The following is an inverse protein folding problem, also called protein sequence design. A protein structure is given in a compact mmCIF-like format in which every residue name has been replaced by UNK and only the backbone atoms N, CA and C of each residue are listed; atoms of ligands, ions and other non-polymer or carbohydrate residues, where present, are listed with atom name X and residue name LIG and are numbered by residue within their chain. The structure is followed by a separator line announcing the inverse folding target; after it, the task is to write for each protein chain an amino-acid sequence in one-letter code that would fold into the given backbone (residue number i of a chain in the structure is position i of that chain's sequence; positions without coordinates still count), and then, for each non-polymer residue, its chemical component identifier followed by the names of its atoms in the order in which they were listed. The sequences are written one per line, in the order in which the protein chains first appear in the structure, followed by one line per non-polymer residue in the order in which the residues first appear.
data_IF_939382959402
#
_entry.id   IF_939382959402
#
_cell.length_a   1.000
_cell.length_b   1.000
_cell.length_c   1.000
_cell.angle_alpha   90.00
_cell.angle_beta   90.00
_cell.angle_gamma   90.00
#
_symmetry.space_group_name_H-M   'P 1'
#
loop_
_entity.id
_entity.type
_entity.pdbx_description
1 polymer ?
#
# COMPACT_ATOMS: atom_id res chain seq x y z
N UNK A 1 17.22 -0.36 -20.14
CA UNK A 1 17.86 -1.28 -19.05
C UNK A 1 17.12 -0.63 -17.29
N UNK A 2 16.35 -1.49 -17.18
CA UNK A 2 15.29 -0.72 -15.88
C UNK A 2 16.48 -1.31 -14.66
N UNK A 3 16.77 -0.71 -13.93
CA UNK A 3 17.73 -0.79 -13.05
C UNK A 3 16.82 -1.37 -11.84
N UNK A 4 17.39 -2.53 -11.70
CA UNK A 4 16.46 -4.01 -10.74
C UNK A 4 17.77 -3.63 -10.05
N UNK A 5 17.61 -2.69 -8.51
CA UNK A 5 18.04 -2.64 -7.41
C UNK A 5 17.84 -3.54 -6.77
N UNK A 6 19.00 -4.30 -6.19
CA UNK A 6 18.09 -5.77 -5.82
C UNK A 6 17.98 -5.40 -4.26
N UNK A 7 16.68 -6.29 -3.80
CA UNK A 7 16.36 -5.93 -2.87
C UNK A 7 17.25 -7.05 -1.96
N UNK A 8 17.41 -6.02 -0.62
CA UNK A 8 18.42 -6.88 0.21
C UNK A 8 17.16 -8.14 0.98
N UNK A 9 16.08 -8.20 0.70
CA UNK A 9 15.15 -9.26 1.32
C UNK A 9 14.14 -9.34 0.72
N UNK A 10 13.82 -10.77 0.64
CA UNK A 10 12.70 -11.11 0.09
C UNK A 10 11.74 -10.49 0.29
N UNK A 11 10.53 -10.31 -0.50
CA UNK A 11 9.10 -9.93 0.02
C UNK A 11 7.99 -10.55 0.08
N UNK A 12 7.03 -10.97 1.41
CA UNK A 12 6.31 -11.98 1.35
C UNK A 12 4.76 -11.51 0.80
N UNK A 13 4.65 -10.38 0.21
CA UNK A 13 3.91 -9.68 -0.22
C UNK A 13 4.35 -8.69 -1.37
N UNK A 14 3.59 -9.13 -2.75
CA UNK A 14 3.73 -8.00 -3.76
C UNK A 14 2.38 -7.56 -4.36
N UNK A 15 1.93 -6.84 -4.69
CA UNK A 15 1.17 -6.02 -5.80
C UNK A 15 1.55 -4.67 -6.93
N UNK A 16 0.77 -4.72 -7.90
CA UNK A 16 0.98 -3.77 -8.41
C UNK A 16 -0.04 -3.12 -9.11
N UNK A 17 -0.76 -1.87 -8.73
CA UNK A 17 -1.91 -1.37 -9.11
C UNK A 17 -1.95 -0.54 -10.60
N UNK A 18 -2.84 -0.60 -11.28
CA UNK A 18 -2.24 -0.05 -13.05
C UNK A 18 -2.26 1.37 -12.62
N UNK A 19 -3.04 2.15 -11.94
CA UNK A 19 -3.15 3.50 -12.29
C UNK A 19 -3.38 4.21 -10.99
N UNK A 20 -1.94 4.76 -10.59
CA UNK A 20 -1.09 5.37 -9.38
C UNK A 20 -2.02 6.62 -9.45
N UNK A 21 -2.69 7.31 -10.11
CA UNK A 21 -3.20 8.06 -9.74
C UNK A 21 -4.58 7.49 -8.98
N UNK A 22 -5.02 6.96 -9.37
CA UNK A 22 -6.50 6.10 -8.79
C UNK A 22 -6.17 5.63 -7.47
N UNK A 23 -4.94 4.97 -7.27
CA UNK A 23 -4.55 4.38 -6.20
C UNK A 23 -4.21 5.42 -5.00
N UNK A 24 -3.92 6.77 -5.47
CA UNK A 24 -3.67 8.13 -4.95
C UNK A 24 -4.64 8.21 -4.27
N UNK A 25 -5.35 9.04 -4.98
CA UNK A 25 -6.61 9.18 -5.08
C UNK A 25 -7.55 8.62 -3.40
N UNK A 26 -7.73 7.31 -3.47
CA UNK A 26 -7.97 6.20 -2.36
C UNK A 26 -7.02 6.54 -1.18
N UNK A 27 -5.61 6.88 -0.96
CA UNK A 27 -5.07 7.68 -0.13
C UNK A 27 -5.19 8.51 0.25
N UNK A 28 -5.87 9.65 -0.40
CA UNK A 28 -6.22 11.02 -0.07
C UNK A 28 -7.46 10.88 0.77
N UNK A 29 -8.46 10.32 0.31
CA UNK A 29 -9.74 9.89 1.18
C UNK A 29 -9.71 9.35 2.20
N UNK A 30 -8.52 8.56 2.44
CA UNK A 30 -7.90 8.01 3.98
C UNK A 30 -7.38 8.88 4.54
N UNK A 31 -6.50 9.56 3.71
CA UNK A 31 -5.56 10.64 4.83
C UNK A 31 -6.44 11.79 5.42
N UNK A 32 -7.47 11.59 4.71
CA UNK A 32 -8.47 13.14 5.41
C UNK A 32 -9.39 12.45 6.48
N UNK A 33 -9.38 11.47 7.04
CA UNK A 33 -10.28 10.14 7.98
C UNK A 33 -9.17 10.04 8.89
N UNK A 34 -7.78 9.69 8.52
CA UNK A 34 -7.04 9.07 9.80
C UNK A 34 -5.34 9.24 9.11
N UNK A 35 -4.93 9.59 10.51
CA UNK A 35 -3.34 9.83 10.31
C UNK A 35 -2.72 8.42 9.55
N UNK A 36 -2.98 7.41 10.39
CA UNK A 36 -2.14 6.02 9.82
C UNK A 36 -3.10 4.40 10.32
N UNK A 37 -3.17 4.21 8.95
CA UNK A 37 -3.65 2.78 8.54
C UNK A 37 -3.29 1.80 8.81
N UNK A 38 -3.54 0.43 8.47
CA UNK A 38 -2.99 -0.50 8.15
C UNK A 38 -3.57 -1.34 6.63
N UNK A 39 -2.98 -1.25 5.60
CA UNK A 39 -3.01 -2.10 4.83
C UNK A 39 -2.87 -3.50 5.01
N UNK A 40 -4.44 -4.27 5.24
CA UNK A 40 -4.03 -6.09 5.17
C UNK A 40 -4.36 -6.36 3.53
N UNK A 41 -3.59 -7.31 3.59
CA UNK A 41 -3.15 -8.09 2.33
C UNK A 41 -3.03 -9.87 2.79
N UNK A 42 -3.75 -10.13 2.12
CA UNK A 42 -4.12 -11.62 2.17
C UNK A 42 -4.50 -12.30 0.64
N UNK A 43 -4.98 -13.48 0.29
CA UNK A 43 -5.02 -14.21 -1.11
C UNK A 43 -6.51 -13.68 -0.98
N UNK A 44 -7.05 -12.87 -0.54
CA UNK A 44 -9.00 -11.87 -0.61
C UNK A 44 -8.35 -10.85 -1.26
N UNK A 45 -7.10 -9.86 -1.06
CA UNK A 45 -6.63 -8.52 -1.89
C UNK A 45 -5.61 -7.86 -0.55
N UNK A 46 -6.77 -6.86 -0.97
CA UNK A 46 -6.21 -5.82 -0.18
C UNK A 46 -6.70 -4.42 0.62
N UNK A 47 -6.98 -4.53 1.75
CA UNK A 47 -7.85 -4.24 2.91
C UNK A 47 -7.42 -3.25 3.42
N UNK A 48 -8.38 -2.34 3.94
CA UNK A 48 -8.64 -1.04 4.79
C UNK A 48 -9.87 -1.03 5.62
N UNK A 49 -9.75 -1.16 6.89
CA UNK A 49 -10.73 -0.25 7.72
C UNK A 49 -10.15 0.84 8.32
N UNK A 50 -11.08 2.15 8.27
CA UNK A 50 -10.71 3.18 9.13
C UNK A 50 -12.02 3.82 9.53
N UNK A 51 -12.21 4.24 11.02
CA UNK A 51 -12.86 5.07 11.76
C UNK A 51 -12.50 6.84 11.11
N UNK A 52 -13.34 6.89 10.88
CA UNK A 52 -13.46 9.13 11.19
C UNK A 52 -12.56 9.97 12.59
N UNK A 53 -12.59 11.09 12.36
CA UNK A 53 -11.60 11.36 13.96
C UNK A 53 -12.73 11.08 14.93
N UNK A 54 -14.21 11.32 14.77
CA UNK A 54 -15.44 10.99 15.84
C UNK A 54 -16.05 9.84 15.96
N UNK A 55 -15.18 8.66 15.26
CA UNK A 55 -15.92 7.05 15.32
C UNK A 55 -16.82 6.97 15.24
N UNK A 56 -17.83 7.86 14.39
CA UNK A 56 -19.29 7.76 14.19
C UNK A 56 -19.12 6.98 13.05
N UNK A 57 -18.47 7.53 11.67
CA UNK A 57 -18.18 6.32 10.61
C UNK A 57 -17.53 5.62 10.25
N UNK A 58 -17.43 4.74 9.28
CA UNK A 58 -16.21 3.45 9.14
C UNK A 58 -16.06 3.90 7.42
N UNK A 59 -14.97 3.77 7.18
CA UNK A 59 -14.88 3.05 5.96
C UNK A 59 -14.05 2.18 5.53
N UNK A 60 -14.30 1.46 5.03
CA UNK A 60 -14.07 0.19 3.98
C UNK A 60 -13.63 -0.03 3.00
N UNK A 61 -12.44 -0.25 2.42
CA UNK A 61 -11.85 -0.67 1.03
C UNK A 61 -11.36 -2.10 0.96
N UNK A 62 -11.95 -2.47 -0.42
CA UNK A 62 -11.40 -4.18 -0.41
C UNK A 62 -10.93 -3.74 -1.75
N UNK A 63 -10.41 -4.21 -2.03
CA UNK A 63 -9.16 -4.08 -3.77
C UNK A 63 -9.18 -5.59 -3.69
N UNK A 64 -10.01 -6.65 -4.70
CA UNK A 64 -10.01 -7.94 -5.03
C UNK A 64 -8.55 -8.17 -5.71
N UNK A 65 -7.99 -9.00 -5.61
CA UNK A 65 -7.04 -9.58 -6.49
C UNK A 65 -6.89 -9.02 -8.21
N UNK A 66 -8.31 -8.80 -8.51
CA UNK A 66 -8.13 -8.47 -10.20
C UNK A 66 -7.93 -7.33 -10.31
N UNK A 67 -8.11 -6.92 -9.62
CA UNK A 67 -7.76 -5.16 -9.42
C UNK A 67 -6.29 -4.89 -10.02
N UNK A 68 -5.47 -5.81 -9.69
CA UNK A 68 -3.97 -5.67 -9.65
C UNK A 68 -3.48 -6.12 -10.76
N UNK A 69 -2.07 -5.69 -11.65
CA UNK A 69 -1.37 -6.01 -12.45
C UNK A 69 -1.01 -7.12 -12.26
N UNK A 70 0.11 -7.29 -10.77
CA UNK A 70 0.37 -8.62 -10.20
C UNK A 70 0.25 -8.58 -8.85
N UNK A 71 -0.38 -9.67 -8.19
CA UNK A 71 -0.77 -9.90 -6.87
C UNK A 71 0.10 -11.11 -7.16
N UNK A 72 0.92 -10.89 -5.88
CA UNK A 72 1.67 -12.40 -5.16
C UNK A 72 1.28 -11.81 -3.40
N UNK A 73 1.02 -13.22 -2.98
CA UNK A 73 0.79 -13.46 -0.90
C UNK A 73 1.60 -15.03 -1.15
N UNK A 74 2.81 -14.55 0.11
CA UNK A 74 3.41 -16.02 0.16
C UNK A 74 2.68 -16.02 1.60
N UNK A 75 2.76 -15.12 2.50
CA UNK A 75 2.27 -14.81 3.45
C UNK A 75 1.24 -13.55 3.66
N UNK A 76 -0.16 -13.47 4.41
CA UNK A 76 -0.96 -12.65 4.69
C UNK A 76 -0.21 -11.72 5.69
N UNK A 77 -0.01 -10.46 5.53
CA UNK A 77 0.73 -9.61 6.05
C UNK A 77 0.42 -8.10 6.16
N UNK A 78 0.29 -7.39 7.41
CA UNK A 78 -0.94 -6.20 7.24
C UNK A 78 0.77 -5.08 7.73
N UNK A 79 0.63 -3.84 6.64
CA UNK A 79 1.52 -2.91 6.61
C UNK A 79 0.91 -1.91 6.74
N UNK A 80 1.21 -1.41 8.21
CA UNK A 80 1.07 -0.52 8.93
C UNK A 80 1.37 0.94 7.97
N UNK A 81 1.00 1.95 7.52
CA UNK A 81 1.29 3.28 6.89
C UNK A 81 0.89 4.29 7.70
N UNK A 82 1.85 5.33 7.48
CA UNK A 82 1.46 6.59 7.66
C UNK A 82 0.54 7.38 6.53
N UNK A 83 -0.78 7.69 6.02
CA UNK A 83 -1.25 7.77 4.82
C UNK A 83 -0.99 9.20 4.36
N UNK A 84 -0.71 9.73 5.12
CA UNK A 84 -0.34 10.88 4.61
C UNK A 84 1.22 11.59 4.15
N UNK A 85 2.37 10.65 4.65
CA UNK A 85 3.30 10.28 4.21
C UNK A 85 3.31 9.81 2.61
N UNK A 86 2.86 8.72 2.64
CA UNK A 86 2.85 8.08 1.19
C UNK A 86 2.34 9.09 0.07
N UNK A 87 0.69 9.32 0.53
CA UNK A 87 0.55 10.62 -0.57
C UNK A 87 1.67 11.79 -0.95
N UNK A 88 2.34 12.18 0.00
CA UNK A 88 3.16 13.06 -0.20
C UNK A 88 4.38 12.48 -1.47
N UNK A 89 5.07 11.44 -0.76
CA UNK A 89 5.61 10.35 -1.93
C UNK A 89 5.01 10.26 -3.15
N UNK A 90 3.70 9.87 -3.35
CA UNK A 90 3.10 9.74 -5.03
C UNK A 90 2.83 11.26 -5.60
N UNK A 91 2.96 12.29 -4.84
CA UNK A 91 2.36 13.53 -5.51
C UNK A 91 2.89 14.07 -6.75
N UNK A 92 4.02 13.32 -7.13
CA UNK A 92 4.87 13.78 -8.55
C UNK A 92 4.40 12.58 -9.69
N UNK A 93 3.48 11.79 -9.28
CA UNK A 93 2.92 10.37 -10.35
C UNK A 93 2.61 11.35 -11.61
N UNK A 94 3.03 10.83 -12.53
CA UNK A 94 2.55 10.96 -14.40
C UNK A 94 1.49 10.50 -14.57
N UNK A 95 0.52 10.37 -15.20
CA UNK A 95 -0.50 9.87 -15.86
C UNK A 95 0.17 8.57 -16.72
N UNK A 96 -0.34 7.54 -16.63
CA UNK A 96 0.66 6.26 -16.87
C UNK A 96 0.99 5.41 -15.89
N UNK A 97 1.63 6.50 -15.22
CA UNK A 97 2.87 5.45 -13.58
C UNK A 97 1.73 4.46 -13.42
N UNK A 98 2.26 3.45 -12.70
CA UNK A 98 1.53 2.49 -11.43
C UNK A 98 2.34 3.16 -10.44
N UNK A 99 1.66 1.59 -9.70
CA UNK A 99 2.22 1.68 -8.54
C UNK A 99 2.69 0.54 -8.31
N UNK A 100 3.94 0.17 -7.51
CA UNK A 100 4.40 -1.26 -7.10
C UNK A 100 4.61 -1.21 -5.43
N UNK A 101 3.68 -2.20 -4.46
CA UNK A 101 4.10 -2.28 -3.67
C UNK A 101 4.57 -3.99 -3.02
N UNK A 102 5.96 -3.75 -2.51
CA UNK A 102 6.50 -5.28 -1.96
C UNK A 102 6.62 -4.94 -0.88
N UNK A 103 6.61 -5.60 0.44
CA UNK A 103 6.31 -5.76 1.61
C UNK A 103 6.73 -7.20 2.34
N UNK A 104 7.32 -7.27 3.36
CA UNK A 104 8.13 -8.40 4.21
C UNK A 104 7.83 -8.16 5.59
N UNK A 105 7.94 -8.89 6.57
CA UNK A 105 7.95 -8.74 7.94
C UNK A 105 9.06 -8.16 8.57
N UNK A 106 9.91 -7.16 8.67
CA UNK A 106 10.90 -6.74 8.91
C UNK A 106 10.67 -6.62 10.84
N UNK A 107 10.91 -7.18 11.95
CA UNK A 107 10.80 -7.23 12.78
C UNK A 107 12.04 -6.16 13.85
N UNK A 108 11.70 -4.88 13.76
CA UNK A 108 11.94 -3.67 14.65
C UNK A 108 11.02 -3.63 15.88
N UNK A 109 12.12 -4.02 16.98
CA UNK A 109 11.27 -4.02 18.00
C UNK A 109 10.16 -3.16 18.59
N UNK A 110 9.94 -2.11 18.11
CA UNK A 110 9.13 -1.18 18.45
C UNK A 110 7.99 -0.93 17.06
N UNK A 111 7.81 -1.73 16.11
CA UNK A 111 6.93 -0.96 14.96
C UNK A 111 7.07 -1.95 13.48
N UNK A 112 5.97 -2.38 13.46
CA UNK A 112 6.18 -3.45 11.92
C UNK A 112 6.12 -2.24 10.74
N UNK A 113 7.16 -1.81 10.22
CA UNK A 113 7.19 -0.94 9.40
C UNK A 113 7.24 -1.80 8.04
N UNK A 114 6.52 -2.33 7.46
CA UNK A 114 6.77 -3.04 6.06
C UNK A 114 7.61 -1.74 5.15
N UNK A 115 8.77 -2.45 4.54
CA UNK A 115 9.25 -0.98 3.46
C UNK A 115 8.42 -1.04 2.36
N UNK A 116 7.75 -0.09 1.62
CA UNK A 116 6.82 0.31 0.58
C UNK A 116 8.24 0.86 -0.51
N UNK A 117 8.33 0.16 -1.26
CA UNK A 117 9.01 0.49 -2.62
C UNK A 117 8.25 0.82 -3.64
N UNK A 118 7.74 1.93 -4.12
CA UNK A 118 6.87 2.56 -5.53
C UNK A 118 8.24 2.73 -6.30
N UNK A 119 8.16 2.04 -7.24
CA UNK A 119 9.04 1.75 -8.43
C UNK A 119 8.04 2.84 -9.64
N UNK A 120 8.42 3.46 -10.58
CA UNK A 120 8.25 4.48 -11.44
C UNK A 120 8.84 3.33 -12.66
N UNK A 121 7.57 2.96 -13.20
CA UNK A 121 8.10 2.08 -14.94
C UNK A 121 6.66 2.52 -15.79
#
# INVERSE_FOLDING_TARGET
MSTVIPLTIEPKVLFAYPSARDFTKILKVLSEMVDETALLVDDGGVHVKALDPGRIAMLIVNLPPEAFQEFKVDESLSIGLAVSNLVKVLKNLKKGDRIVIAANEEYNRNSSRGSIRCAKI
#
